data_IF_738482527465
#
_entry.id   IF_738482527465
#
_cell.length_a   1.000
_cell.length_b   1.000
_cell.length_c   1.000
_cell.angle_alpha   90.00
_cell.angle_beta   90.00
_cell.angle_gamma   90.00
#
_symmetry.space_group_name_H-M   'P 1'
#
loop_
_entity.id
_entity.type
_entity.pdbx_description
1 polymer ?
#
# COMPACT_ATOMS: atom_id res chain seq x y z
N UNK A 1 -21.85 30.90 0.54
CA UNK A 1 -22.13 29.62 1.17
C UNK A 1 -21.71 28.02 0.71
N UNK A 2 -19.67 28.52 0.78
CA UNK A 2 -19.40 26.83 0.10
C UNK A 2 -19.17 26.11 1.67
N UNK A 3 -19.98 24.89 1.36
CA UNK A 3 -19.60 23.92 2.36
C UNK A 3 -17.95 24.03 2.39
N UNK A 4 -17.18 23.75 3.60
CA UNK A 4 -15.68 23.12 3.98
C UNK A 4 -15.57 21.93 3.19
N UNK A 5 -14.93 21.56 2.69
CA UNK A 5 -14.34 20.28 2.04
C UNK A 5 -13.98 19.39 3.36
N UNK A 6 -14.62 18.51 3.46
CA UNK A 6 -15.03 17.43 4.23
C UNK A 6 -13.60 16.51 4.35
N UNK A 7 -12.40 17.44 5.19
CA UNK A 7 -10.96 17.15 5.52
C UNK A 7 -11.29 16.01 6.82
N UNK A 8 -12.31 15.34 6.81
CA UNK A 8 -11.90 14.01 7.85
C UNK A 8 -11.63 12.68 6.93
N UNK A 9 -9.87 12.73 7.44
CA UNK A 9 -9.32 11.81 7.23
C UNK A 9 -10.29 10.84 7.71
N UNK A 10 -11.36 10.61 8.19
CA UNK A 10 -12.30 9.57 8.88
C UNK A 10 -11.09 8.45 9.18
N UNK A 11 -11.69 7.87 10.47
CA UNK A 11 -11.34 6.67 10.78
C UNK A 11 -11.69 5.35 9.81
N UNK A 12 -12.90 5.53 9.53
CA UNK A 12 -13.42 4.75 8.73
C UNK A 12 -12.71 4.62 7.12
N UNK A 13 -11.91 5.32 6.43
CA UNK A 13 -11.94 5.94 5.07
C UNK A 13 -10.31 4.82 5.53
N UNK A 14 -9.23 5.19 6.28
CA UNK A 14 -8.16 4.17 6.67
C UNK A 14 -8.32 2.74 6.81
N UNK A 15 -9.46 1.66 7.50
CA UNK A 15 -10.40 1.61 7.56
C UNK A 15 -10.13 0.52 6.22
N UNK A 16 -11.08 0.91 5.02
CA UNK A 16 -11.19 0.56 3.87
C UNK A 16 -10.01 0.25 3.00
N UNK A 17 -8.49 1.46 3.67
CA UNK A 17 -7.67 0.75 3.13
C UNK A 17 -6.76 -0.37 3.28
N UNK A 18 -6.68 -0.47 4.94
CA UNK A 18 -6.20 -1.54 5.81
C UNK A 18 -6.62 -2.97 5.11
N UNK A 19 -7.35 -2.89 5.14
CA UNK A 19 -8.32 -4.57 4.29
C UNK A 19 -8.21 -4.62 2.91
N UNK A 20 -7.21 -3.44 2.03
CA UNK A 20 -6.66 -3.82 0.65
C UNK A 20 -5.12 -4.06 0.69
N UNK A 21 -4.31 -3.39 1.85
CA UNK A 21 -2.69 -3.48 2.12
C UNK A 21 -2.65 -5.08 1.56
N UNK A 22 -1.24 -4.73 0.96
CA UNK A 22 -0.61 -5.82 0.14
C UNK A 22 -1.48 -5.59 -1.18
N UNK A 23 -2.67 -5.18 -1.63
CA UNK A 23 -3.23 -5.70 -3.16
C UNK A 23 -3.07 -4.40 -3.77
N UNK A 24 -3.46 -5.11 -5.38
CA UNK A 24 -3.26 -3.85 -6.54
C UNK A 24 -4.39 -3.06 -6.13
N UNK A 25 -3.81 -1.75 -6.22
CA UNK A 25 -4.87 -0.42 -5.62
C UNK A 25 -5.57 -0.47 -6.97
N UNK A 26 -6.69 -0.16 -6.99
CA UNK A 26 -8.15 0.34 -7.61
C UNK A 26 -8.28 1.20 -6.81
N UNK A 27 -8.21 2.49 -7.37
CA UNK A 27 -8.53 3.74 -7.01
C UNK A 27 -10.25 4.21 -7.36
N UNK A 28 -10.69 3.49 -8.35
CA UNK A 28 -12.04 3.43 -8.83
C UNK A 28 -13.05 2.72 -8.03
N UNK A 29 -12.81 1.12 -7.50
CA UNK A 29 -13.51 0.46 -6.38
C UNK A 29 -13.35 1.20 -5.52
N UNK A 30 -12.18 1.53 -4.99
CA UNK A 30 -11.88 2.13 -3.59
C UNK A 30 -12.65 3.28 -3.32
N UNK A 31 -12.69 4.66 -4.23
CA UNK A 31 -14.08 5.40 -4.33
C UNK A 31 -15.64 5.38 -4.68
N UNK A 32 -15.51 3.98 -5.17
CA UNK A 32 -16.92 2.93 -4.93
C UNK A 32 -17.58 2.87 -3.47
N UNK A 33 -16.60 1.84 -2.74
CA UNK A 33 -16.55 1.49 -1.84
C UNK A 33 -16.87 2.73 -0.48
N UNK A 34 -15.95 3.74 -0.74
CA UNK A 34 -16.32 5.04 0.03
C UNK A 34 -17.25 5.86 -0.35
N UNK A 35 -17.97 5.98 -1.45
CA UNK A 35 -19.55 6.56 -1.62
C UNK A 35 -18.87 8.28 -2.00
N UNK A 36 -17.38 8.02 -2.44
CA UNK A 36 -16.23 9.68 -2.90
C UNK A 36 -16.14 9.69 -4.19
N UNK A 37 -15.46 10.79 -4.84
CA UNK A 37 -15.02 10.88 -6.09
C UNK A 37 -13.58 10.34 -6.10
N UNK A 38 -13.05 9.80 -7.18
CA UNK A 38 -11.53 9.26 -7.51
C UNK A 38 -10.74 9.68 -7.12
N UNK A 39 -10.60 11.78 -7.46
CA UNK A 39 -9.72 12.28 -7.24
C UNK A 39 -9.51 12.63 -5.66
N UNK A 40 -10.79 12.22 -4.88
CA UNK A 40 -10.99 12.55 -3.64
C UNK A 40 -9.86 11.89 -2.95
N UNK A 41 -10.11 10.48 -3.33
CA UNK A 41 -9.22 9.14 -2.68
C UNK A 41 -7.88 9.13 -3.25
N UNK A 42 -7.35 9.87 -4.33
CA UNK A 42 -6.02 10.05 -4.88
C UNK A 42 -5.48 11.68 -3.85
N UNK A 43 -6.26 12.20 -3.25
CA UNK A 43 -5.64 13.38 -2.72
C UNK A 43 -5.42 12.67 -1.10
N UNK A 44 -6.63 11.93 -0.88
CA UNK A 44 -6.37 11.37 0.19
C UNK A 44 -5.08 10.16 0.20
N UNK A 45 -4.73 9.59 -0.51
CA UNK A 45 -3.45 8.93 -0.77
C UNK A 45 -2.30 9.48 -0.88
N UNK A 46 -2.45 10.62 -1.78
CA UNK A 46 -1.19 11.50 -1.61
C UNK A 46 -0.85 11.91 -0.20
N UNK A 47 -1.84 12.43 0.73
CA UNK A 47 -1.35 12.77 1.92
C UNK A 47 -1.14 11.82 2.94
N UNK A 48 -1.46 10.32 2.75
CA UNK A 48 -1.40 9.05 3.63
C UNK A 48 0.38 9.24 3.19
N UNK A 49 0.71 9.26 2.35
CA UNK A 49 2.07 8.41 1.35
C UNK A 49 3.42 9.06 1.97
N UNK A 50 2.47 11.12 1.93
CA UNK A 50 3.67 12.23 1.90
C UNK A 50 3.83 12.54 3.84
N UNK A 51 2.85 11.91 4.59
CA UNK A 51 2.92 11.63 6.07
C UNK A 51 3.33 10.14 6.57
N UNK A 52 3.89 9.41 5.67
CA UNK A 52 4.54 8.39 6.19
C UNK A 52 3.60 7.36 6.95
N UNK A 53 2.15 7.61 6.49
CA UNK A 53 1.48 6.54 6.94
C UNK A 53 1.38 5.09 6.02
N UNK A 54 1.44 5.49 4.84
CA UNK A 54 1.48 4.57 3.94
C UNK A 54 2.43 4.33 2.67
N UNK A 55 3.31 3.39 2.10
CA UNK A 55 3.67 2.98 1.31
C UNK A 55 3.35 2.59 -0.40
N UNK A 56 2.89 3.39 -1.09
CA UNK A 56 2.85 2.98 -2.33
C UNK A 56 3.61 2.47 -3.46
N UNK A 57 3.96 1.22 -3.45
CA UNK A 57 4.74 -0.02 -4.05
C UNK A 57 4.55 -0.16 -5.47
N UNK A 58 5.46 0.26 -6.43
CA UNK A 58 5.53 0.57 -7.40
C UNK A 58 5.96 -0.82 -8.53
N UNK A 59 5.40 -1.37 -9.54
CA UNK A 59 6.30 -2.47 -10.20
C UNK A 59 7.46 -1.91 -10.44
N UNK A 60 8.24 -2.91 -11.21
CA UNK A 60 9.37 -2.71 -11.09
C UNK A 60 9.31 -2.78 -12.58
N UNK A 61 10.57 -1.83 -13.39
CA UNK A 61 9.94 -0.98 -14.92
C UNK A 61 11.12 -1.85 -15.61
N UNK A 62 12.13 -2.30 -15.26
CA UNK A 62 13.46 -2.46 -15.88
C UNK A 62 13.07 -3.53 -17.57
N UNK A 63 13.18 -2.63 -18.78
CA UNK A 63 12.88 -3.16 -20.20
C UNK A 63 11.76 -4.18 -20.08
N UNK A 64 10.92 -3.71 -19.59
CA UNK A 64 9.57 -5.10 -19.28
C UNK A 64 8.79 -4.61 -20.78
N UNK A 65 8.35 -6.03 -21.01
CA UNK A 65 7.34 -6.49 -21.91
C UNK A 65 5.70 -5.98 -21.72
N UNK A 66 5.27 -5.79 -22.87
CA UNK A 66 3.63 -5.55 -22.96
C UNK A 66 2.75 -6.02 -21.99
N UNK A 67 2.88 -7.05 -21.25
CA UNK A 67 1.95 -7.79 -20.57
C UNK A 67 2.03 -7.59 -19.02
N UNK A 68 2.68 -6.88 -18.38
CA UNK A 68 3.02 -6.93 -16.98
C UNK A 68 2.20 -5.26 -16.00
N UNK A 69 1.61 -5.67 -15.19
CA UNK A 69 0.58 -5.26 -14.10
C UNK A 69 1.41 -3.60 -13.84
N UNK A 70 0.68 -2.57 -14.43
CA UNK A 70 1.08 -1.20 -13.95
C UNK A 70 0.25 -0.32 -12.86
N UNK A 71 -0.71 -1.32 -11.92
CA UNK A 71 -1.35 -1.01 -10.55
C UNK A 71 -0.05 -0.63 -9.91
N UNK A 72 0.28 0.29 -9.29
CA UNK A 72 1.20 -0.47 -7.72
C UNK A 72 -0.32 -0.93 -6.82
N UNK A 73 0.96 -1.39 -5.84
CA UNK A 73 0.78 -2.06 -3.92
C UNK A 73 0.49 -1.14 -3.17
N UNK A 74 -0.39 -1.06 -2.20
CA UNK A 74 -0.33 -0.07 -1.39
C UNK A 74 -0.16 -0.76 0.13
N UNK A 75 1.04 -0.72 0.87
CA UNK A 75 1.27 -1.02 2.43
C UNK A 75 1.44 -0.24 3.47
N UNK A 76 0.87 -0.42 4.74
CA UNK A 76 1.06 0.72 5.61
C UNK A 76 2.51 0.47 6.43
N UNK A 77 2.66 1.54 7.25
CA UNK A 77 4.48 1.79 7.37
C UNK A 77 4.54 1.04 8.56
N UNK A 78 3.59 0.83 9.26
CA UNK A 78 3.24 -0.04 10.69
C UNK A 78 2.44 -1.30 10.32
N UNK A 79 2.58 -2.05 10.90
CA UNK A 79 2.26 -3.48 11.71
C UNK A 79 1.15 -3.51 12.21
N UNK A 80 1.49 -2.76 13.49
CA UNK A 80 0.48 -2.03 14.74
C UNK A 80 -1.24 -1.69 13.79
N UNK A 81 -0.88 -0.92 13.31
CA UNK A 81 -2.09 0.40 12.92
C UNK A 81 -2.46 -0.19 11.74
N UNK A 82 -1.86 -1.22 10.36
CA UNK A 82 -2.59 -2.04 9.60
C UNK A 82 -3.57 -2.85 10.67
N UNK A 83 -3.08 -3.83 11.65
CA UNK A 83 -3.84 -4.68 12.23
C UNK A 83 -4.69 -3.76 13.13
N UNK A 84 -4.48 -2.44 13.58
CA UNK A 84 -5.90 -2.26 14.56
C UNK A 84 -6.79 -1.75 13.91
N UNK A 85 -6.69 -1.61 12.75
CA UNK A 85 -7.93 -0.43 11.37
C UNK A 85 -8.38 -1.87 10.42
N UNK A 86 -7.43 -2.96 10.79
CA UNK A 86 -8.48 -4.19 10.07
C UNK A 86 -9.16 -4.53 11.20
N UNK A 87 -9.06 -4.38 12.66
CA UNK A 87 -9.77 -5.07 13.65
C UNK A 87 -9.29 -5.94 14.08
N UNK A 88 -8.20 -6.58 14.01
CA UNK A 88 -7.81 -7.76 14.35
C UNK A 88 -6.92 -7.54 15.36
N UNK A 89 -7.11 -7.87 16.57
CA UNK A 89 -6.95 -7.88 17.93
C UNK A 89 -6.21 -8.62 18.69
N UNK A 90 -5.60 -9.96 18.47
CA UNK A 90 -4.54 -10.70 19.00
C UNK A 90 -3.54 -11.32 17.17
N UNK A 91 -2.32 -11.71 17.58
CA UNK A 91 -1.59 -11.94 16.92
C UNK A 91 -1.93 -13.27 16.19
N UNK A 92 -2.41 -14.34 16.74
CA UNK A 92 -2.87 -15.82 16.29
C UNK A 92 -3.96 -14.74 15.42
N UNK A 93 -5.37 -13.84 15.74
CA UNK A 93 -5.93 -13.63 14.55
C UNK A 93 -4.95 -12.81 12.83
N UNK A 94 -4.11 -12.10 13.46
CA UNK A 94 -3.44 -11.16 12.31
C UNK A 94 -2.60 -12.78 11.24
N UNK A 95 -2.13 -13.59 11.89
CA UNK A 95 -1.38 -14.81 11.36
C UNK A 95 -2.17 -15.56 10.73
N UNK A 96 -3.27 -16.20 11.22
CA UNK A 96 -3.95 -17.18 10.64
C UNK A 96 -5.34 -16.51 10.11
N UNK A 97 -5.39 -15.57 9.29
CA UNK A 97 -6.27 -14.74 9.05
C UNK A 97 -6.23 -14.48 7.20
N UNK A 98 -6.79 -14.28 6.28
CA UNK A 98 -6.74 -14.14 5.23
C UNK A 98 -5.78 -12.78 4.83
N UNK A 99 -5.51 -11.42 5.94
CA UNK A 99 -4.30 -10.75 5.83
C UNK A 99 -3.04 -11.30 6.26
N UNK A 100 -3.11 -12.35 7.02
CA UNK A 100 -1.59 -12.81 7.13
C UNK A 100 -0.20 -12.67 6.51
N UNK A 101 -0.71 -12.99 5.12
CA UNK A 101 0.56 -12.57 4.10
C UNK A 101 0.62 -11.27 3.68
N UNK A 102 -0.54 -10.88 3.50
CA UNK A 102 -0.17 -8.66 3.52
C UNK A 102 0.25 -8.09 4.74
N UNK A 103 -0.14 -8.80 6.08
CA UNK A 103 0.92 -8.08 7.43
C UNK A 103 2.14 -8.74 7.13
N UNK A 104 2.59 -9.74 6.62
CA UNK A 104 3.99 -10.11 7.00
C UNK A 104 4.62 -9.55 5.43
N UNK A 105 4.00 -9.33 4.80
CA UNK A 105 4.79 -8.82 3.52
C UNK A 105 4.88 -6.97 3.70
N UNK A 106 3.82 -6.55 4.59
CA UNK A 106 3.95 -5.17 5.17
C UNK A 106 4.84 -4.98 6.32
N UNK A 107 5.00 -5.94 7.29
CA UNK A 107 6.40 -5.47 7.54
C UNK A 107 7.50 -6.03 7.16
N UNK A 108 7.85 -6.98 6.00
CA UNK A 108 8.84 -6.87 5.20
C UNK A 108 9.63 -5.37 4.72
N UNK A 109 8.40 -4.35 3.89
CA UNK A 109 8.05 -4.06 2.69
C UNK A 109 8.77 -2.80 3.50
N UNK A 110 7.85 -1.99 5.19
CA UNK A 110 7.75 -1.66 5.89
C UNK A 110 9.69 -1.59 5.74
N UNK A 111 10.21 -2.52 6.85
CA UNK A 111 11.42 -2.70 6.97
C UNK A 111 12.38 -2.14 6.17
N UNK A 112 12.63 -2.66 5.38
CA UNK A 112 13.22 -2.33 4.11
C UNK A 112 13.37 -1.18 3.86
N UNK A 113 12.34 -0.25 3.47
CA UNK A 113 12.04 0.92 3.59
C UNK A 113 12.54 2.23 4.62
N UNK A 114 12.56 1.34 5.73
CA UNK A 114 13.38 2.47 7.00
C UNK A 114 14.60 2.45 7.21
N UNK A 115 15.14 0.66 6.63
CA UNK A 115 16.34 0.39 6.71
C UNK A 115 17.36 1.41 5.50
N UNK A 116 16.76 1.29 3.98
CA UNK A 116 16.80 2.64 3.28
C UNK A 116 17.47 4.19 3.46
N UNK A 117 15.97 4.73 4.34
CA UNK A 117 15.40 5.53 5.00
C UNK A 117 17.17 5.73 6.34
N UNK A 118 17.11 5.38 7.05
CA UNK A 118 18.17 5.35 7.95
C UNK A 118 19.43 5.65 7.68
N UNK A 119 19.66 5.52 6.28
CA UNK A 119 20.94 5.25 5.59
C UNK A 119 21.14 6.70 4.49
N UNK A 120 20.03 7.46 4.53
CA UNK A 120 19.70 8.52 3.60
C UNK A 120 19.81 8.61 2.32
N UNK A 121 19.07 6.69 2.01
CA UNK A 121 19.53 6.29 0.33
C UNK A 121 17.64 6.27 0.61
N UNK A 122 17.44 6.71 -1.07
CA UNK A 122 16.32 6.08 -1.54
C UNK A 122 15.71 4.97 -1.88
N UNK A 123 14.68 4.53 -1.54
CA UNK A 123 14.58 3.18 -1.91
C UNK A 123 14.00 2.30 -2.89
N UNK A 124 14.84 1.33 -3.22
CA UNK A 124 14.32 1.33 -4.63
C UNK A 124 14.14 -0.27 -4.47
N UNK A 125 12.56 -0.15 -3.92
CA UNK A 125 12.03 -1.47 -3.76
C UNK A 125 10.75 -1.11 -4.60
N UNK A 126 10.24 -2.34 -5.08
CA UNK A 126 9.29 -2.72 -6.29
C UNK A 126 8.69 -3.71 -6.13
N UNK A 127 7.28 -4.75 -6.87
CA UNK A 127 7.14 -5.93 -6.80
C UNK A 127 7.39 -6.17 -8.22
N UNK A 128 6.95 -7.39 -9.03
CA UNK A 128 6.64 -7.96 -10.15
C UNK A 128 5.39 -8.64 -10.44
N UNK A 129 4.74 -8.17 -11.51
CA UNK A 129 3.26 -9.22 -11.57
C UNK A 129 3.02 -9.49 -13.00
N UNK A 130 3.21 -10.64 -13.77
CA UNK A 130 2.63 -10.84 -14.60
C UNK A 130 1.32 -10.79 -15.34
N UNK A 131 0.27 -10.13 -16.17
CA UNK A 131 -1.23 -10.35 -16.60
C UNK A 131 -1.88 -11.83 -16.37
N UNK A 132 -0.41 -12.59 -16.54
CA UNK A 132 -1.01 -14.48 -16.39
C UNK A 132 -0.71 -14.62 -14.69
N UNK A 133 -0.58 -13.60 -14.33
CA UNK A 133 -0.51 -13.98 -12.21
C UNK A 133 0.62 -14.51 -11.32
N UNK A 134 1.68 -14.74 -12.79
CA UNK A 134 3.06 -15.12 -12.02
C UNK A 134 3.19 -13.48 -10.90
N UNK A 135 3.78 -14.03 -10.09
CA UNK A 135 4.36 -12.58 -9.24
C UNK A 135 5.28 -12.67 -8.19
N UNK A 136 6.23 -12.00 -7.96
CA UNK A 136 7.24 -11.91 -7.22
C UNK A 136 6.74 -10.64 -6.22
N UNK A 137 6.60 -10.68 -5.10
CA UNK A 137 6.08 -9.61 -4.06
C UNK A 137 7.02 -8.63 -3.58
N UNK A 138 8.59 -8.60 -3.76
CA UNK A 138 9.31 -7.78 -3.66
C UNK A 138 10.53 -7.56 -4.40
N UNK A 139 10.80 -7.08 -4.96
CA UNK A 139 12.28 -6.48 -5.91
C UNK A 139 12.81 -5.69 -5.15
N UNK A 140 14.28 -5.62 -4.53
CA UNK A 140 14.94 -4.78 -4.48
C UNK A 140 16.49 -4.49 -4.98
N UNK A 141 16.44 -3.51 -5.77
CA UNK A 141 17.62 -2.77 -6.76
C UNK A 141 18.40 -2.48 -5.88
N UNK A 142 19.62 -3.38 -6.21
CA UNK A 142 21.27 -2.73 -5.36
C UNK A 142 22.03 -2.65 -6.93
N UNK A 143 22.75 -1.38 -6.85
CA UNK A 143 23.63 -1.09 -7.74
C UNK A 143 23.23 -0.45 -8.71
N UNK A 144 21.98 -0.24 -9.34
CA UNK A 144 21.67 -0.39 -10.62
C UNK A 144 21.17 -1.09 -11.63
N UNK A 145 21.29 -2.41 -10.75
CA UNK A 145 21.02 -3.75 -11.32
C UNK A 145 20.07 -4.02 -10.46
#
# INVERSE_FOLDING_TARGET
MLSPPRLALSALDAVVLAVRSGQLLNLTDLARDLGIAVNTVKGWLSVLEASYQVIVLRPYFANVPKRLVKRPKVYFTDVGSLCYLAGLKTARDAAAGLLGGAILETAIVSEIVKAYAHRGEEPRVYFWRTSAGMEVDIVVEAGGR
#
